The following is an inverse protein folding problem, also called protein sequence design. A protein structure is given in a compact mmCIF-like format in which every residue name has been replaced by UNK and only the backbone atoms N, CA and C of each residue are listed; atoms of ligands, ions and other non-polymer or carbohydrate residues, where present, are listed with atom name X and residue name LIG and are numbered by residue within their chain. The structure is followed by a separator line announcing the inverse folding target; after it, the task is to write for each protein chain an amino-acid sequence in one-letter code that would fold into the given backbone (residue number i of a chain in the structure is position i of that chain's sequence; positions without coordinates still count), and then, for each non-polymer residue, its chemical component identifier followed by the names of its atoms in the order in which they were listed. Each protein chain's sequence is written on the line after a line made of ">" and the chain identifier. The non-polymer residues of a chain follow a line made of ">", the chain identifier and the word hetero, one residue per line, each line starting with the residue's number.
data_IF_825330370174
#
_entry.id   IF_825330370174
#
_cell.length_a   1.000
_cell.length_b   1.000
_cell.length_c   1.000
_cell.angle_alpha   90.00
_cell.angle_beta   90.00
_cell.angle_gamma   90.00
#
_symmetry.space_group_name_H-M   'P 1'
#
loop_
_entity.id
_entity.type
_entity.pdbx_description
1 polymer ?
#
# COMPACT_ATOMS: atom_id res chain seq x y z
N UNK A 1 13.53 12.11 -15.82
CA UNK A 1 12.96 12.53 -14.45
C UNK A 1 11.40 12.62 -14.64
N UNK A 2 10.40 11.24 -14.56
CA UNK A 2 9.45 11.13 -14.75
C UNK A 2 8.66 12.32 -13.53
N UNK A 3 7.55 12.86 -14.17
CA UNK A 3 6.60 13.95 -13.49
C UNK A 3 5.97 12.50 -12.57
N UNK A 4 5.99 12.53 -11.11
CA UNK A 4 5.54 11.58 -10.56
C UNK A 4 3.98 11.98 -10.20
N UNK A 5 3.13 11.61 -11.36
CA UNK A 5 1.25 12.16 -11.42
C UNK A 5 1.30 11.83 -9.65
N UNK A 6 1.18 12.64 -8.87
CA UNK A 6 0.17 11.99 -7.67
C UNK A 6 -1.18 11.48 -7.45
N UNK A 7 -1.50 10.47 -7.70
CA UNK A 7 -2.49 9.88 -7.74
C UNK A 7 -3.12 9.07 -6.55
N UNK A 8 -4.30 9.32 -6.47
CA UNK A 8 -5.12 8.71 -5.26
C UNK A 8 -5.05 7.18 -5.13
N UNK A 9 -5.25 6.76 -4.37
CA UNK A 9 -5.68 5.13 -4.05
C UNK A 9 -7.14 4.92 -3.90
N UNK A 10 -7.50 4.15 -3.98
CA UNK A 10 -9.25 3.48 -3.99
C UNK A 10 -9.01 2.94 -2.95
N UNK A 11 -9.35 2.35 -2.15
CA UNK A 11 -9.88 2.10 -0.80
C UNK A 11 -11.38 2.06 -0.62
N UNK A 12 -12.01 1.21 -0.35
CA UNK A 12 -13.38 1.07 0.11
C UNK A 12 -14.28 2.46 -0.72
N UNK A 13 -13.92 2.15 -2.30
CA UNK A 13 -14.60 4.05 -2.67
C UNK A 13 -14.17 4.83 -2.41
N UNK A 14 -13.14 5.23 -1.53
CA UNK A 14 -12.75 6.04 -0.99
C UNK A 14 -11.51 6.82 -1.67
N UNK A 15 -11.08 7.27 -1.97
CA UNK A 15 -9.78 8.54 -2.11
C UNK A 15 -9.25 8.69 -1.44
N UNK A 16 -8.01 7.97 -1.17
CA UNK A 16 -7.04 8.31 0.16
C UNK A 16 -5.78 8.55 -0.74
N UNK A 17 -5.39 9.61 -0.08
CA UNK A 17 -4.00 10.08 -0.54
C UNK A 17 -2.94 9.97 0.24
N UNK A 18 -3.16 9.96 1.32
CA UNK A 18 -1.70 9.38 3.03
C UNK A 18 -1.89 8.29 3.28
N UNK A 19 -0.99 7.88 4.38
CA UNK A 19 -1.27 6.47 4.96
C UNK A 19 -2.38 6.49 5.72
N UNK A 20 -2.58 7.95 6.47
CA UNK A 20 -3.52 7.96 7.39
C UNK A 20 -5.05 7.38 6.48
N UNK A 21 -5.70 7.97 5.63
CA UNK A 21 -6.70 7.59 4.69
C UNK A 21 -6.41 6.11 4.60
N UNK A 22 -5.26 5.98 3.75
CA UNK A 22 -5.15 4.06 3.81
C UNK A 22 -5.03 3.13 4.79
N UNK A 23 -5.28 3.80 5.99
CA UNK A 23 -5.28 2.93 6.98
C UNK A 23 -6.58 3.14 7.65
N UNK A 24 -7.50 3.79 7.55
CA UNK A 24 -9.26 4.25 7.92
C UNK A 24 -9.49 3.75 7.30
N UNK A 25 -9.42 3.87 5.71
CA UNK A 25 -10.19 3.04 4.52
C UNK A 25 -9.33 1.77 3.96
N UNK A 26 -8.42 0.85 5.23
CA UNK A 26 -8.12 -0.18 4.59
C UNK A 26 -8.63 -1.62 4.08
N UNK A 27 -8.58 -1.76 3.34
CA UNK A 27 -9.46 -2.82 2.79
C UNK A 27 -8.82 -4.04 2.12
N UNK A 28 -8.60 -5.20 2.61
CA UNK A 28 -7.58 -6.26 2.73
C UNK A 28 -7.66 -6.64 1.08
N UNK A 29 -8.84 -6.87 0.43
CA UNK A 29 -9.48 -7.57 -0.70
C UNK A 29 -8.79 -6.39 -1.65
N UNK A 30 -9.03 -4.87 -1.91
CA UNK A 30 -8.61 -3.69 -2.57
C UNK A 30 -7.06 -3.76 -2.50
N UNK A 31 -6.11 -3.73 -1.27
CA UNK A 31 -4.93 -3.69 -1.04
C UNK A 31 -3.94 -4.72 -1.44
N UNK A 32 -4.40 -5.98 -1.87
CA UNK A 32 -4.16 -7.41 -1.90
C UNK A 32 -4.14 -6.97 -3.40
N UNK A 33 -5.33 -6.78 -4.06
CA UNK A 33 -5.18 -7.00 -5.51
C UNK A 33 -4.46 -5.73 -5.78
N UNK A 34 -4.31 -4.40 -5.35
CA UNK A 34 -3.41 -3.54 -5.72
C UNK A 34 -1.67 -3.86 -5.53
N UNK A 35 -1.27 -4.91 -4.47
CA UNK A 35 -0.47 -5.21 -4.83
C UNK A 35 0.28 -6.29 -5.00
N UNK A 36 -1.07 -7.12 -5.79
CA UNK A 36 -0.69 -8.31 -7.08
C UNK A 36 -0.36 -7.41 -8.08
N UNK A 37 -1.19 -5.92 -8.38
CA UNK A 37 -1.44 -5.12 -9.63
C UNK A 37 -0.16 -4.30 -9.53
N UNK A 38 0.59 -4.68 -8.55
CA UNK A 38 2.03 -3.40 -9.03
C UNK A 38 1.42 -1.86 -8.38
N UNK A 39 0.57 -1.43 -8.18
CA UNK A 39 -0.24 -0.50 -7.66
C UNK A 39 -0.22 0.56 -6.60
N UNK A 40 -0.37 -0.59 -5.78
CA UNK A 40 0.31 -0.34 -3.67
C UNK A 40 1.98 0.55 -4.01
N UNK A 41 2.64 -0.18 -4.79
CA UNK A 41 4.05 0.21 -4.59
C UNK A 41 4.11 1.26 -5.43
N UNK A 42 3.64 1.32 -6.70
CA UNK A 42 3.64 2.47 -7.66
C UNK A 42 3.34 4.00 -6.81
N UNK A 43 1.79 3.46 -5.92
CA UNK A 43 1.45 4.49 -5.06
C UNK A 43 2.53 5.50 -3.96
N UNK A 44 2.88 4.21 -3.32
CA UNK A 44 4.26 4.21 -2.48
C UNK A 44 5.55 5.06 -2.81
N UNK A 45 5.79 4.89 -3.75
CA UNK A 45 6.94 5.42 -4.61
C UNK A 45 6.35 6.78 -5.14
N UNK A 46 5.66 6.93 -5.73
CA UNK A 46 5.15 8.47 -5.87
C UNK A 46 4.88 9.05 -5.18
N UNK A 47 4.63 9.33 -3.55
CA UNK A 47 4.72 9.71 -2.67
C UNK A 47 6.08 10.01 -1.87
N UNK A 48 7.09 8.54 -2.11
CA UNK A 48 8.22 8.80 -1.64
C UNK A 48 8.48 7.78 -0.48
N UNK A 49 7.37 7.11 0.23
CA UNK A 49 6.92 6.25 1.18
C UNK A 49 8.34 4.96 0.80
N UNK A 50 9.61 5.13 0.65
CA UNK A 50 10.11 4.26 0.73
C UNK A 50 10.55 3.17 1.15
N UNK A 51 10.59 3.20 2.82
CA UNK A 51 10.35 2.31 3.92
C UNK A 51 8.90 1.55 3.70
N UNK A 52 7.92 1.35 3.78
CA UNK A 52 6.62 1.57 3.25
C UNK A 52 6.93 0.22 2.03
N UNK A 53 7.53 1.10 1.42
CA UNK A 53 7.16 0.08 -0.10
C UNK A 53 8.37 -0.85 -0.29
N UNK A 54 9.57 -0.95 0.56
CA UNK A 54 10.55 -2.36 0.77
C UNK A 54 10.14 -2.79 1.32
N UNK A 55 9.46 -2.67 2.62
CA UNK A 55 8.86 -3.53 3.25
C UNK A 55 7.92 -4.35 2.71
N UNK A 56 6.52 -4.04 1.65
CA UNK A 56 5.61 -4.78 0.91
C UNK A 56 6.53 -5.47 0.01
N UNK A 57 7.37 -4.94 -0.67
CA UNK A 57 8.09 -5.63 -1.41
C UNK A 57 8.80 -7.11 -1.16
N UNK A 58 9.24 -6.94 0.01
CA UNK A 58 9.99 -7.51 0.90
C UNK A 58 9.01 -8.76 1.49
N UNK A 59 7.90 -8.60 1.30
CA UNK A 59 6.96 -10.02 1.90
C UNK A 59 7.28 -11.18 0.95
N UNK A 60 7.64 -12.05 1.15
CA UNK A 60 7.57 -13.29 0.75
C UNK A 60 6.64 -14.11 0.84
N UNK A 61 5.50 -14.02 0.62
CA UNK A 61 3.91 -14.63 0.93
C UNK A 61 3.76 -15.01 0.33
N UNK A 62 3.37 -16.54 -0.44
CA UNK A 62 2.62 -17.16 -1.68
C UNK A 62 1.16 -16.83 -1.17
N UNK A 63 0.86 -17.03 -0.02
CA UNK A 63 -0.39 -16.75 0.39
C UNK A 63 -1.17 -15.50 0.60
N UNK A 64 -2.11 -15.35 -0.14
CA UNK A 64 -2.98 -13.58 -0.35
C UNK A 64 -3.68 -13.72 1.15
N UNK A 65 -3.87 -14.89 2.10
CA UNK A 65 -4.50 -14.33 3.50
C UNK A 65 -3.08 -13.95 4.78
N UNK A 66 -1.22 -14.71 3.68
CA UNK A 66 -0.19 -13.73 4.49
C UNK A 66 0.34 -12.58 3.98
N UNK A 67 -0.06 -12.34 2.48
CA UNK A 67 0.34 -11.13 2.12
C UNK A 67 -0.77 -9.78 3.09
N UNK A 68 -2.06 -10.21 3.12
CA UNK A 68 -3.11 -9.11 4.01
C UNK A 68 -2.50 -8.89 5.02
N UNK A 69 -2.24 -9.90 5.72
CA UNK A 69 -1.32 -9.86 7.42
C UNK A 69 -0.59 -8.89 7.61
N UNK A 70 0.88 -9.52 6.66
CA UNK A 70 1.88 -8.64 6.40
C UNK A 70 1.59 -7.40 5.90
N UNK A 71 0.90 -6.99 4.85
CA UNK A 71 0.42 -5.91 4.18
C UNK A 71 -0.29 -4.32 5.95
N UNK A 72 -1.04 -4.91 6.43
CA UNK A 72 -1.60 -4.38 8.06
C UNK A 72 -1.02 -4.81 8.57
N UNK A 73 0.28 -5.29 9.16
CA UNK A 73 1.68 -4.95 9.89
C UNK A 73 2.36 -4.03 9.75
N UNK A 74 2.61 -3.85 8.14
CA UNK A 74 3.49 -3.04 7.69
C UNK A 74 2.70 -1.54 7.78
N UNK A 75 1.89 -1.56 7.62
CA UNK A 75 0.89 -0.28 7.55
C UNK A 75 0.70 0.26 9.14
N UNK A 76 0.51 -0.44 9.63
CA UNK A 76 0.59 -0.41 11.58
C UNK A 76 1.40 -0.15 12.30
N UNK A 77 2.68 -0.42 11.67
CA UNK A 77 3.88 -0.34 12.25
C UNK A 77 4.68 0.87 12.28
N UNK A 78 4.44 1.41 10.86
CA UNK A 78 4.86 2.78 10.69
C UNK A 78 4.05 3.77 11.34
N UNK A 79 4.85 4.01 12.50
CA UNK A 79 4.08 5.20 13.65
C UNK A 79 5.51 5.40 14.00
N UNK A 80 6.01 6.26 14.30
CA UNK A 80 6.95 7.32 14.77
C UNK A 80 7.13 8.49 14.55
#
# INVERSE_FOLDING_TARGET
>A
MAKTIKFSLILDNTPVRDLDGVRENFNIDDILRYYKSGLLQKWLAVRGFTDTLSKIKDISAESDLEISKELVKIFEMEIE
#
